data_IF_839322126231
#
_entry.id   IF_839322126231
#
_cell.length_a   1.000
_cell.length_b   1.000
_cell.length_c   1.000
_cell.angle_alpha   90.00
_cell.angle_beta   90.00
_cell.angle_gamma   90.00
#
_symmetry.space_group_name_H-M   'P 1'
#
loop_
_entity.id
_entity.type
_entity.pdbx_description
1 polymer ?
#
# COMPACT_ATOMS: atom_id res chain seq x y z
N UNK A 1 -7.27 -2.01 -14.10
CA UNK A 1 -7.15 -3.03 -12.80
C UNK A 1 -6.61 -2.30 -11.03
N UNK A 2 -7.53 -2.55 -10.13
CA UNK A 2 -6.70 -2.52 -8.71
C UNK A 2 -5.68 -2.09 -8.55
N UNK A 3 -5.07 -0.99 -8.39
CA UNK A 3 -3.42 -0.84 -8.45
C UNK A 3 -2.14 -1.73 -7.95
N UNK A 4 -1.90 -3.29 -8.43
CA UNK A 4 -0.88 -3.82 -8.55
C UNK A 4 -0.71 -5.06 -8.70
N UNK A 5 -2.34 -5.42 -9.56
CA UNK A 5 -2.43 -6.81 -10.23
C UNK A 5 -2.76 -7.92 -9.43
N UNK A 6 -3.58 -7.77 -8.36
CA UNK A 6 -4.48 -8.88 -8.17
C UNK A 6 -5.34 -8.74 -8.81
N UNK A 7 -5.89 -10.00 -9.39
CA UNK A 7 -6.93 -10.24 -10.10
C UNK A 7 -8.47 -10.11 -8.97
N UNK A 8 -9.23 -9.83 -9.63
CA UNK A 8 -10.64 -9.92 -8.55
C UNK A 8 -10.99 -11.37 -8.14
N UNK A 9 -11.06 -12.45 -8.92
CA UNK A 9 -10.77 -13.86 -8.84
C UNK A 9 -9.87 -14.14 -7.20
N UNK A 10 -8.60 -13.44 -7.97
CA UNK A 10 -7.36 -13.66 -6.17
C UNK A 10 -8.24 -12.95 -5.19
N UNK A 11 -8.47 -11.84 -5.31
CA UNK A 11 -8.65 -10.98 -4.60
C UNK A 11 -10.41 -11.78 -3.20
N UNK A 12 -11.22 -11.79 -4.32
CA UNK A 12 -12.03 -12.69 -3.80
C UNK A 12 -11.61 -14.05 -2.98
N UNK A 13 -10.82 -14.71 -3.52
CA UNK A 13 -10.14 -15.92 -2.90
C UNK A 13 -9.72 -15.49 -1.61
N UNK A 14 -8.28 -14.54 -1.41
CA UNK A 14 -7.95 -13.95 -0.45
C UNK A 14 -9.05 -13.50 1.14
N UNK A 15 -9.68 -12.92 0.59
CA UNK A 15 -10.80 -11.73 1.87
C UNK A 15 -11.56 -13.14 2.07
N UNK A 16 -12.11 -13.95 1.20
CA UNK A 16 -12.77 -15.36 1.47
C UNK A 16 -11.83 -15.88 2.90
N UNK A 17 -11.19 -16.59 2.57
CA UNK A 17 -10.39 -17.06 3.87
C UNK A 17 -9.73 -16.39 4.61
N UNK A 18 -9.39 -15.51 4.53
CA UNK A 18 -9.16 -14.44 5.53
C UNK A 18 -10.47 -14.56 6.68
N UNK A 19 -11.75 -14.02 5.92
CA UNK A 19 -13.00 -13.75 6.82
C UNK A 19 -13.54 -14.98 7.46
N UNK A 20 -13.63 -15.90 6.47
CA UNK A 20 -13.97 -17.17 7.07
C UNK A 20 -13.76 -17.74 8.39
N UNK A 21 -12.57 -17.11 8.83
CA UNK A 21 -12.07 -17.65 9.98
C UNK A 21 -12.78 -16.87 10.63
N UNK A 22 -14.13 -16.29 10.98
CA UNK A 22 -14.32 -15.71 11.87
C UNK A 22 -16.02 -16.00 11.29
N UNK A 23 -16.23 -15.67 9.76
CA UNK A 23 -17.27 -15.73 9.25
C UNK A 23 -18.04 -17.18 8.70
N UNK A 24 -19.14 -17.54 7.78
CA UNK A 24 -19.31 -18.81 7.65
C UNK A 24 -19.07 -17.99 5.76
N UNK A 25 -18.87 -19.23 5.16
CA UNK A 25 -18.65 -18.49 3.22
C UNK A 25 -20.26 -18.19 3.16
N UNK A 26 -20.99 -18.42 3.26
CA UNK A 26 -22.44 -17.32 2.72
C UNK A 26 -22.74 -16.03 3.52
N UNK A 27 -22.12 -16.11 5.00
CA UNK A 27 -22.00 -14.32 5.23
C UNK A 27 -21.20 -13.82 4.47
N UNK A 28 -20.16 -13.81 3.79
CA UNK A 28 -18.95 -13.41 3.13
C UNK A 28 -19.91 -13.01 1.94
N UNK A 29 -20.17 -14.11 1.05
CA UNK A 29 -20.99 -14.47 -0.44
C UNK A 29 -22.21 -13.04 -0.15
N UNK A 30 -22.59 -12.92 0.95
CA UNK A 30 -23.80 -12.16 1.05
C UNK A 30 -23.56 -10.53 1.42
N UNK A 31 -22.53 -10.31 2.27
CA UNK A 31 -22.06 -9.44 2.61
C UNK A 31 -20.63 -8.37 2.19
N UNK A 32 -20.19 -9.00 1.36
CA UNK A 32 -18.29 -8.56 0.89
C UNK A 32 -18.08 -8.40 -0.82
N UNK A 33 -18.51 -10.18 -0.94
CA UNK A 33 -18.71 -10.26 -2.67
C UNK A 33 -19.19 -9.05 -3.60
N UNK A 34 -19.88 -8.78 -3.30
CA UNK A 34 -20.72 -7.33 -4.24
C UNK A 34 -19.39 -6.43 -4.41
N UNK A 35 -18.98 -6.17 -2.92
CA UNK A 35 -18.70 -4.79 -3.01
C UNK A 35 -17.28 -4.88 -3.51
N UNK A 36 -15.99 -6.23 -3.21
CA UNK A 36 -15.09 -6.41 -4.25
C UNK A 36 -15.31 -6.29 -5.77
N UNK A 37 -16.19 -7.00 -6.24
CA UNK A 37 -16.43 -6.98 -7.73
C UNK A 37 -16.71 -5.20 -8.52
N UNK A 38 -17.92 -5.12 -7.04
CA UNK A 38 -18.03 -3.03 -7.48
C UNK A 38 -16.62 -2.46 -7.74
N UNK A 39 -15.49 -2.29 -6.70
CA UNK A 39 -14.06 -2.07 -6.80
C UNK A 39 -13.70 -2.56 -7.73
N UNK A 40 -13.84 -3.73 -8.50
CA UNK A 40 -13.36 -3.87 -9.76
C UNK A 40 -13.69 -3.51 -10.74
N UNK A 41 -14.86 -2.72 -10.71
CA UNK A 41 -15.75 -2.20 -11.80
C UNK A 41 -16.78 -3.54 -12.65
N UNK A 42 -17.06 -4.59 -12.03
CA UNK A 42 -17.69 -5.75 -12.53
C UNK A 42 -19.14 -6.26 -12.02
N UNK A 43 -20.09 -4.43 -10.76
CA UNK A 43 -21.00 -4.36 -10.81
C UNK A 43 -20.93 -3.06 -10.93
N UNK A 44 -23.00 -2.57 -11.32
CA UNK A 44 -22.94 -1.10 -11.03
C UNK A 44 -22.93 -0.35 -12.01
N UNK A 45 -22.58 0.95 -12.28
CA UNK A 45 -22.23 1.69 -13.25
C UNK A 45 -20.35 1.51 -13.81
N UNK A 46 -19.92 0.81 -13.16
CA UNK A 46 -18.45 -0.30 -13.71
C UNK A 46 -17.77 0.80 -13.23
N UNK A 47 -17.79 1.75 -12.31
CA UNK A 47 -16.56 3.04 -11.83
C UNK A 47 -15.01 2.31 -12.11
N UNK A 48 -14.35 3.24 -12.43
CA UNK A 48 -13.30 2.70 -12.33
C UNK A 48 -12.38 3.12 -10.78
N UNK A 49 -12.33 2.85 -9.69
CA UNK A 49 -11.77 3.20 -8.52
C UNK A 49 -10.45 2.94 -8.63
N UNK A 50 -9.85 4.33 -8.91
CA UNK A 50 -8.50 4.65 -8.51
C UNK A 50 -7.97 4.38 -7.31
N UNK A 51 -7.01 3.66 -6.48
CA UNK A 51 -6.41 3.44 -5.33
C UNK A 51 -6.13 4.75 -4.77
N UNK A 52 -6.00 5.09 -3.19
CA UNK A 52 -5.72 6.38 -2.69
C UNK A 52 -4.39 6.70 -2.43
N UNK A 53 -4.32 8.17 -3.19
CA UNK A 53 -3.18 8.18 -2.89
C UNK A 53 -2.87 9.00 -1.00
N UNK A 54 -1.36 9.03 -0.95
CA UNK A 54 -1.19 9.67 0.26
C UNK A 54 -2.30 10.85 0.81
N UNK A 55 -2.43 12.37 0.26
CA UNK A 55 -3.55 12.94 0.70
C UNK A 55 -4.32 13.04 0.81
N UNK A 56 -5.15 11.70 -0.09
CA UNK A 56 -6.67 11.14 0.47
C UNK A 56 -6.46 10.33 1.53
N UNK A 57 -5.61 9.98 2.22
CA UNK A 57 -5.54 9.09 3.17
C UNK A 57 -5.56 9.57 4.30
N UNK A 58 -4.77 11.19 3.97
CA UNK A 58 -3.96 11.39 5.32
C UNK A 58 -5.07 13.01 5.54
N UNK A 59 -5.67 13.16 4.38
CA UNK A 59 -6.84 14.47 4.47
C UNK A 59 -8.51 13.82 4.50
N UNK A 60 -8.60 12.61 4.01
CA UNK A 60 -9.84 11.95 3.79
C UNK A 60 -10.88 12.65 4.77
N UNK A 61 -12.37 12.35 4.59
CA UNK A 61 -13.42 12.60 5.18
C UNK A 61 -13.38 12.52 6.59
N UNK A 62 -12.79 11.04 7.13
CA UNK A 62 -13.13 10.85 9.02
C UNK A 62 -11.82 10.52 8.92
N UNK A 63 -11.10 10.59 10.17
CA UNK A 63 -9.78 9.98 10.39
C UNK A 63 -10.17 8.79 11.44
N UNK A 64 -9.40 7.93 11.40
CA UNK A 64 -8.98 6.53 11.68
C UNK A 64 -9.89 6.17 13.28
N UNK A 65 -10.92 5.75 13.44
CA UNK A 65 -10.88 5.44 14.76
C UNK A 65 -11.02 4.43 16.02
N UNK A 66 -11.74 4.12 17.07
CA UNK A 66 -11.09 3.23 17.90
C UNK A 66 -11.40 1.43 16.84
N UNK A 67 -10.66 1.13 16.55
CA UNK A 67 -10.58 -0.57 16.08
C UNK A 67 -10.20 -0.15 14.75
N UNK A 68 -10.02 0.92 14.01
CA UNK A 68 -9.97 1.06 12.92
C UNK A 68 -8.34 1.05 12.33
N UNK A 69 -8.02 0.38 11.34
CA UNK A 69 -6.71 0.23 10.89
C UNK A 69 -6.31 0.86 9.74
N UNK A 70 -6.71 1.87 9.29
CA UNK A 70 -6.64 2.60 7.72
C UNK A 70 -5.93 3.85 7.72
N UNK A 71 -5.76 4.31 7.11
CA UNK A 71 -4.94 5.95 7.59
C UNK A 71 -3.92 5.85 6.93
N UNK A 72 -2.50 6.83 7.78
CA UNK A 72 -1.32 7.66 7.59
C UNK A 72 -0.70 7.09 9.12
N UNK A 73 0.42 5.66 9.30
CA UNK A 73 0.96 5.84 11.04
C UNK A 73 1.61 7.00 11.10
N UNK A 74 2.01 7.81 9.97
CA UNK A 74 2.90 9.08 10.14
C UNK A 74 2.10 10.24 10.58
N UNK A 75 0.54 10.27 10.36
CA UNK A 75 -0.28 11.22 10.76
C UNK A 75 -1.18 11.08 11.58
N UNK A 76 -1.94 9.79 12.29
CA UNK A 76 -2.89 9.17 12.68
C UNK A 76 -2.02 8.77 14.32
N UNK A 77 -0.98 7.94 14.07
CA UNK A 77 -0.44 7.61 15.21
C UNK A 77 0.01 8.52 16.34
N UNK A 78 0.13 8.64 17.15
CA UNK A 78 0.60 9.06 18.52
C UNK A 78 1.86 9.22 18.29
N UNK A 79 2.82 10.23 18.98
CA UNK A 79 4.67 10.12 18.96
C UNK A 79 4.98 8.36 19.69
N UNK A 80 4.08 8.08 21.25
CA UNK A 80 4.53 7.18 21.57
C UNK A 80 4.31 5.44 20.52
N UNK A 81 3.05 5.88 20.13
CA UNK A 81 3.04 4.48 19.13
C UNK A 81 3.38 4.46 17.93
N UNK A 82 4.14 5.61 17.26
CA UNK A 82 4.82 5.77 15.78
C UNK A 82 6.30 5.00 16.36
N UNK A 83 6.88 5.88 17.59
CA UNK A 83 7.77 5.23 18.08
C UNK A 83 8.09 3.77 18.02
N UNK A 84 7.34 2.85 18.73
CA UNK A 84 7.29 1.99 19.44
C UNK A 84 6.39 0.59 18.22
N UNK A 85 6.44 1.71 17.04
CA UNK A 85 6.12 0.69 15.85
C UNK A 85 7.57 0.57 14.74
N UNK A 86 8.27 1.95 14.70
CA UNK A 86 9.28 1.53 14.02
C UNK A 86 10.65 1.44 14.79
N UNK A 87 10.21 0.98 15.63
CA UNK A 87 11.15 0.32 16.68
C UNK A 87 11.03 -1.12 16.66
N UNK A 88 9.53 -1.58 16.28
CA UNK A 88 9.11 -3.04 16.22
C UNK A 88 9.89 -3.44 14.98
N UNK A 89 9.93 -2.56 13.56
CA UNK A 89 9.68 -2.81 12.55
C UNK A 89 11.60 -2.59 12.62
N UNK A 90 12.21 -2.16 13.44
CA UNK A 90 13.72 -2.06 13.25
C UNK A 90 14.57 -1.48 12.19
N UNK A 91 13.27 -0.07 11.80
CA UNK A 91 13.73 0.66 10.83
C UNK A 91 15.13 1.54 11.79
N UNK A 92 16.54 1.88 10.52
CA UNK A 92 17.19 2.54 10.78
C UNK A 92 18.06 2.61 12.64
N UNK A 93 18.65 3.23 12.75
CA UNK A 93 19.17 3.47 14.23
C UNK A 93 18.24 4.25 14.88
N UNK A 94 17.90 4.07 16.61
CA UNK A 94 17.06 4.80 17.26
C UNK A 94 17.12 6.09 16.78
N UNK A 95 18.52 6.65 16.83
CA UNK A 95 18.34 8.38 16.20
C UNK A 95 17.42 8.29 14.85
N UNK A 96 17.36 7.74 13.54
CA UNK A 96 16.64 8.41 12.82
C UNK A 96 15.15 7.54 12.97
N UNK A 97 15.21 6.84 13.72
CA UNK A 97 13.62 6.89 14.50
C UNK A 97 12.88 7.75 15.13
N UNK A 98 13.91 9.02 16.06
CA UNK A 98 13.57 9.87 16.72
C UNK A 98 13.34 10.87 15.70
N UNK A 99 14.34 10.88 14.48
CA UNK A 99 14.31 12.35 13.48
C UNK A 99 12.65 11.58 12.47
N UNK A 100 12.64 10.86 11.74
CA UNK A 100 11.33 10.47 11.72
C UNK A 100 9.32 10.63 12.55
N UNK A 101 10.14 10.61 14.06
CA UNK A 101 8.96 10.91 14.66
C UNK A 101 8.79 12.19 14.78
N UNK A 102 9.76 12.57 14.82
CA UNK A 102 9.90 14.27 14.79
C UNK A 102 9.64 15.08 13.51
N UNK A 103 9.73 14.76 12.09
CA UNK A 103 9.36 14.97 11.39
C UNK A 103 8.21 15.17 10.80
N UNK A 104 7.15 13.82 11.38
CA UNK A 104 6.55 13.35 11.45
C UNK A 104 5.36 14.59 11.96
N UNK A 105 5.77 14.67 13.11
CA UNK A 105 4.91 15.39 14.51
C UNK A 105 4.89 16.63 14.68
N UNK A 106 6.30 16.63 14.60
CA UNK A 106 6.90 18.48 15.21
C UNK A 106 6.67 19.28 13.65
N UNK A 107 7.57 18.66 12.70
CA UNK A 107 7.62 18.94 11.55
C UNK A 107 6.59 19.19 10.20
N UNK A 108 4.70 18.59 11.09
CA UNK A 108 3.85 18.15 10.20
C UNK A 108 4.48 17.91 9.06
N UNK A 109 5.22 16.69 8.74
CA UNK A 109 5.83 16.33 7.25
C UNK A 109 5.68 14.75 7.33
N UNK A 110 4.10 14.37 7.29
CA UNK A 110 4.08 12.93 7.17
C UNK A 110 4.85 12.07 5.86
N UNK A 111 4.18 12.69 4.65
CA UNK A 111 5.17 12.22 3.97
C UNK A 111 6.62 12.36 3.76
N UNK A 112 7.05 12.74 3.72
CA UNK A 112 8.89 13.17 4.01
C UNK A 112 9.17 12.10 5.29
N UNK A 113 8.67 12.11 5.90
CA UNK A 113 8.66 10.61 7.28
C UNK A 113 8.86 9.26 6.62
N UNK A 114 7.58 9.51 5.66
CA UNK A 114 7.26 8.24 4.59
C UNK A 114 8.48 7.95 3.69
N UNK A 115 9.23 8.87 2.95
CA UNK A 115 9.82 9.10 2.24
C UNK A 115 11.51 8.27 2.62
N UNK A 116 11.88 8.97 4.35
CA UNK A 116 12.90 8.75 4.55
C UNK A 116 13.08 7.20 5.44
N UNK A 117 11.88 6.91 5.57
CA UNK A 117 11.43 5.52 5.75
C UNK A 117 11.81 4.54 4.79
N UNK A 118 11.51 4.62 3.84
CA UNK A 118 11.53 4.29 2.44
C UNK A 118 13.48 3.95 2.20
N UNK A 119 14.46 5.32 2.50
CA UNK A 119 15.63 5.04 2.41
C UNK A 119 16.28 4.35 3.22
N UNK A 120 15.92 4.29 4.77
CA UNK A 120 16.83 3.40 5.35
C UNK A 120 15.95 1.90 5.07
N UNK A 121 15.15 1.72 4.82
CA UNK A 121 14.59 0.23 4.00
C UNK A 121 14.86 -0.27 2.54
N UNK A 122 16.03 0.71 1.99
CA UNK A 122 15.87 0.67 0.22
C UNK A 122 17.47 1.34 0.36
N UNK A 123 18.83 0.90 1.29
CA UNK A 123 19.51 2.05 0.92
C UNK A 123 20.49 1.88 -0.01
N UNK A 124 20.54 2.96 -0.62
CA UNK A 124 20.90 3.36 -1.93
C UNK A 124 20.00 3.18 -3.28
N UNK A 125 18.71 2.94 -2.72
CA UNK A 125 17.79 2.92 -3.57
C UNK A 125 18.07 3.96 -5.18
N UNK A 126 17.91 5.50 -4.47
CA UNK A 126 17.74 6.61 -5.29
C UNK A 126 18.80 6.52 -6.20
N UNK A 127 19.97 5.70 -6.35
CA UNK A 127 21.38 5.50 -7.04
C UNK A 127 21.17 4.65 -7.93
N UNK A 128 20.33 3.67 -7.99
CA UNK A 128 20.57 2.50 -8.58
C UNK A 128 19.22 2.75 -10.03
N UNK A 129 19.80 2.33 -10.88
CA UNK A 129 19.33 2.57 -12.54
C UNK A 129 17.36 2.20 -12.22
N UNK A 130 16.45 2.41 -13.23
CA UNK A 130 14.80 2.24 -13.22
C UNK A 130 14.36 1.85 -11.88
N UNK A 131 14.49 2.93 -10.56
CA UNK A 131 14.07 2.76 -9.53
C UNK A 131 13.61 4.50 -9.46
N UNK A 132 12.16 4.40 -9.40
CA UNK A 132 11.25 5.88 -9.67
C UNK A 132 11.07 5.90 -8.44
N UNK A 133 12.03 7.34 -7.87
CA UNK A 133 11.98 7.61 -6.74
C UNK A 133 10.36 8.77 -6.75
N UNK A 134 10.04 9.14 -8.33
CA UNK A 134 8.62 9.71 -7.64
C UNK A 134 7.47 9.36 -7.26
N UNK A 135 7.06 10.25 -6.45
CA UNK A 135 5.70 9.80 -5.80
C UNK A 135 6.05 8.64 -4.64
N UNK A 136 6.89 8.34 -4.10
CA UNK A 136 7.22 7.31 -2.86
C UNK A 136 6.60 7.48 -1.57
N UNK A 137 7.37 9.22 -1.40
CA UNK A 137 5.93 9.89 0.05
C UNK A 137 5.11 10.30 -0.04
N UNK A 138 4.29 10.07 -1.64
CA UNK A 138 2.98 10.72 -1.91
C UNK A 138 1.98 9.80 -2.60
N UNK A 139 2.32 8.23 -2.68
CA UNK A 139 1.34 7.55 -3.01
C UNK A 139 1.59 6.05 -2.55
N UNK A 140 0.49 5.12 -1.48
CA UNK A 140 1.33 3.77 -1.26
C UNK A 140 1.84 2.99 -2.69
N UNK A 141 1.46 3.01 -3.68
CA UNK A 141 1.73 2.45 -5.12
C UNK A 141 2.94 2.67 -5.57
N UNK A 142 3.04 4.14 -5.07
CA UNK A 142 4.54 4.27 -5.69
C UNK A 142 5.49 3.74 -4.83
N UNK A 143 5.56 3.69 -3.48
CA UNK A 143 6.44 3.33 -2.42
C UNK A 143 6.83 1.41 -2.27
N UNK A 144 5.68 0.91 -2.90
CA UNK A 144 5.60 -0.42 -3.31
C UNK A 144 6.21 -0.93 -4.46
N UNK A 145 6.07 -0.14 -5.59
CA UNK A 145 6.44 -0.70 -6.93
C UNK A 145 7.93 -0.12 -6.74
N UNK A 146 8.74 1.36 -5.94
CA UNK A 146 10.09 1.12 -6.41
C UNK A 146 10.49 0.31 -4.99
N UNK A 147 9.78 -0.33 -3.73
CA UNK A 147 10.15 -1.35 -3.53
C UNK A 147 10.33 -2.70 -4.20
N UNK A 148 9.45 -3.52 -5.03
CA UNK A 148 10.09 -4.36 -5.71
C UNK A 148 10.63 -4.06 -6.75
N UNK A 149 11.27 -2.67 -7.64
CA UNK A 149 12.11 -2.46 -8.80
C UNK A 149 13.68 -2.94 -7.79
N UNK A 150 13.69 -2.18 -6.41
CA UNK A 150 14.72 -2.12 -5.68
C UNK A 150 15.09 -4.02 -5.15
N UNK A 151 14.18 -4.44 -5.09
CA UNK A 151 14.23 -5.80 -4.70
C UNK A 151 14.51 -7.27 -5.67
N UNK A 152 14.29 -6.50 -6.57
CA UNK A 152 14.75 -7.35 -7.87
C UNK A 152 15.95 -7.15 -8.83
N UNK A 153 16.64 -6.05 -8.05
CA UNK A 153 17.66 -5.54 -7.96
C UNK A 153 19.05 -6.09 -7.33
N UNK A 154 18.58 -6.01 -6.03
CA UNK A 154 18.95 -6.61 -4.76
C UNK A 154 19.43 -8.04 -5.38
N UNK A 155 18.58 -8.69 -5.64
CA UNK A 155 18.26 -10.23 -6.11
C UNK A 155 19.16 -10.65 -7.00
N UNK A 156 19.94 -9.97 -7.88
CA UNK A 156 20.75 -10.20 -8.96
C UNK A 156 20.00 -11.31 -9.99
N UNK A 157 18.68 -10.78 -9.77
CA UNK A 157 17.57 -11.56 -11.34
C UNK A 157 17.35 -13.04 -11.68
N UNK A 158 16.53 -13.46 -10.85
CA UNK A 158 15.65 -14.41 -11.87
C UNK A 158 14.65 -14.51 -11.46
N UNK A 159 13.37 -13.87 -11.74
CA UNK A 159 11.77 -14.34 -11.82
C UNK A 159 11.33 -13.36 -13.12
N UNK A 160 10.32 -13.86 -14.46
CA UNK A 160 9.94 -13.41 -15.03
C UNK A 160 8.75 -12.81 -14.59
N UNK A 161 8.77 -11.08 -14.98
CA UNK A 161 7.76 -10.47 -15.21
C UNK A 161 6.82 -10.81 -16.25
N UNK A 162 6.18 -11.41 -15.83
CA UNK A 162 4.68 -11.70 -16.45
C UNK A 162 4.09 -10.11 -17.27
N UNK A 163 4.51 -10.06 -19.03
CA UNK A 163 3.74 -9.20 -19.43
C UNK A 163 2.78 -9.60 -19.49
N UNK A 164 2.10 -7.77 -19.41
CA UNK A 164 0.49 -7.96 -19.78
C UNK A 164 0.25 -8.48 -21.28
N UNK A 165 -0.19 -9.48 -21.75
CA UNK A 165 -0.55 -10.02 -22.39
C UNK A 165 -1.68 -9.04 -23.33
N UNK A 166 -1.40 -8.74 -24.54
CA UNK A 166 -2.35 -7.81 -25.28
C UNK A 166 -3.81 -8.08 -25.39
N UNK A 167 -4.94 -7.41 -25.23
CA UNK A 167 -6.19 -8.41 -25.23
C UNK A 167 -6.69 -8.00 -26.83
N UNK A 168 -6.58 -9.59 -27.25
CA UNK A 168 -6.81 -10.30 -28.52
C UNK A 168 -8.35 -9.53 -28.56
N UNK A 169 -8.36 -8.61 -29.54
CA UNK A 169 -9.98 -8.22 -30.19
C UNK A 169 -9.86 -9.80 -30.82
N UNK A 170 -11.58 -10.41 -30.20
CA UNK A 170 -12.31 -11.27 -30.80
C UNK A 170 -13.26 -10.35 -31.71
N UNK A 171 -13.46 -9.66 -32.40
CA UNK A 171 -14.26 -9.19 -33.30
C UNK A 171 -15.18 -10.56 -33.18
N UNK A 172 -16.80 -10.16 -33.25
CA UNK A 172 -18.18 -10.72 -33.89
C UNK A 172 -19.16 -10.11 -33.30
#
# INVERSE_FOLDING_TARGET
GNGRGMSMEDSLLFFQREFTKIITSDQFNKNYAYNIRHMYGMEGKRASYTPYNCKKIILGSQPPGNGDHHGCPFRHYDEANLAGLLSKLKVGSPSDRKNMVEMAKKSNSPNLACLKHFELTHPKAATLPDISMNDVGNHPNAWFAASLSYNAKASGSSSSVVSPEKPMLVQS
#
